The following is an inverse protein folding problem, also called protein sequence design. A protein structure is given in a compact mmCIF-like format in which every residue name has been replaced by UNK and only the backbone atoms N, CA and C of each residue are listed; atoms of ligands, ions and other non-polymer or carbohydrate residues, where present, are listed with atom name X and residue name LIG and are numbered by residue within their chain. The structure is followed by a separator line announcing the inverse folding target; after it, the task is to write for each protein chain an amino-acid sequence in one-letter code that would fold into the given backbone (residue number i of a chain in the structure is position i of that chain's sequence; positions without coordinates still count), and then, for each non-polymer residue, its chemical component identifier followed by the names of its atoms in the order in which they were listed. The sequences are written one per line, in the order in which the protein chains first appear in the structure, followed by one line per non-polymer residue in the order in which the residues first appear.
data_IF_796413078072
#
_entry.id   IF_796413078072
#
_cell.length_a   1.000
_cell.length_b   1.000
_cell.length_c   1.000
_cell.angle_alpha   90.00
_cell.angle_beta   90.00
_cell.angle_gamma   90.00
#
_symmetry.space_group_name_H-M   'P 1'
#
loop_
_entity.id
_entity.type
_entity.pdbx_description
1 polymer ?
#
# COMPACT_ATOMS: atom_id res chain seq x y z
N UNK A 1 1.68 11.40 -3.49
CA UNK A 1 1.88 12.13 -3.00
C UNK A 1 1.29 13.12 -2.42
N UNK A 2 0.01 12.21 -2.34
CA UNK A 2 -1.48 12.68 -2.45
C UNK A 2 -2.68 11.95 -2.03
N UNK A 3 -3.71 12.28 -1.32
CA UNK A 3 -5.02 11.32 -1.51
C UNK A 3 -6.25 12.30 -2.17
N UNK A 4 -6.92 11.85 -3.21
CA UNK A 4 -8.12 12.58 -4.10
C UNK A 4 -9.19 12.03 -3.31
N UNK A 5 -9.80 12.61 -3.18
CA UNK A 5 -11.55 12.74 -2.66
C UNK A 5 -12.53 13.11 -3.50
N UNK A 6 -13.51 12.30 -4.49
CA UNK A 6 -14.37 13.05 -5.04
C UNK A 6 -15.68 12.02 -4.83
N UNK A 7 -16.91 13.02 -4.75
CA UNK A 7 -18.62 12.44 -4.90
C UNK A 7 -18.73 12.66 -6.32
N UNK A 8 -19.38 11.79 -7.05
CA UNK A 8 -20.00 11.30 -8.00
C UNK A 8 -21.55 10.78 -8.31
N UNK A 9 -22.08 11.43 -8.84
CA UNK A 9 -23.23 11.14 -9.59
C UNK A 9 -23.66 9.93 -9.88
N UNK A 10 -23.86 8.87 -9.71
CA UNK A 10 -24.08 7.25 -9.75
C UNK A 10 -25.70 7.07 -11.52
N UNK A 11 -25.90 8.24 -11.65
CA UNK A 11 -26.81 8.24 -12.61
C UNK A 11 -26.77 9.12 -14.00
N UNK A 12 -25.22 9.70 -13.80
CA UNK A 12 -24.55 10.33 -15.08
C UNK A 12 -23.16 10.39 -15.31
N UNK A 13 -22.22 9.51 -13.87
CA UNK A 13 -20.93 9.87 -13.54
C UNK A 13 -20.39 10.98 -13.50
N UNK A 14 -21.18 11.98 -13.28
CA UNK A 14 -20.36 13.42 -13.24
C UNK A 14 -20.02 14.13 -11.54
N UNK A 15 -18.69 14.16 -11.88
CA UNK A 15 -18.26 15.04 -10.48
C UNK A 15 -18.86 15.60 -9.99
N UNK A 16 -19.81 15.47 -8.34
CA UNK A 16 -20.53 16.85 -8.27
C UNK A 16 -19.07 17.55 -7.28
N UNK A 17 -18.23 17.21 -6.55
CA UNK A 17 -17.22 17.85 -6.21
C UNK A 17 -15.95 16.86 -6.14
N UNK A 18 -14.65 17.64 -6.43
CA UNK A 18 -13.37 16.68 -5.55
C UNK A 18 -12.67 17.70 -4.53
N UNK A 19 -11.89 16.99 -3.81
CA UNK A 19 -10.78 17.78 -3.35
C UNK A 19 -9.38 16.81 -2.90
N UNK A 20 -8.49 17.20 -3.24
CA UNK A 20 -6.80 17.31 -3.28
C UNK A 20 -6.46 17.49 -2.02
N UNK A 21 -5.97 16.17 -1.16
CA UNK A 21 -4.92 16.71 0.18
C UNK A 21 -3.49 15.76 0.14
N UNK A 22 -2.29 16.84 -0.02
CA UNK A 22 -0.63 16.95 -0.18
C UNK A 22 -0.62 16.11 1.30
N UNK A 23 0.14 15.00 1.21
CA UNK A 23 0.75 14.53 2.25
C UNK A 23 1.88 15.36 3.02
N UNK A 24 2.32 15.42 3.98
CA UNK A 24 2.99 16.43 4.85
C UNK A 24 4.02 16.01 5.27
N UNK A 25 4.07 14.66 5.26
CA UNK A 25 5.76 13.98 5.97
C UNK A 25 6.71 14.22 4.77
N UNK A 26 7.96 14.16 5.18
CA UNK A 26 9.41 14.01 4.21
C UNK A 26 9.55 15.04 3.22
N UNK A 27 9.52 15.15 2.57
CA UNK A 27 9.63 15.83 0.80
C UNK A 27 8.40 15.63 -0.15
N UNK A 28 7.27 16.45 -0.05
CA UNK A 28 6.46 15.99 -0.75
C UNK A 28 5.64 15.02 -0.66
N UNK A 29 5.58 14.67 0.27
CA UNK A 29 4.99 13.41 1.12
C UNK A 29 5.95 12.02 0.82
N UNK A 30 7.28 12.30 0.52
CA UNK A 30 7.72 10.78 0.22
C UNK A 30 9.02 11.34 1.32
N UNK A 31 9.36 10.35 2.27
CA UNK A 31 10.35 9.65 3.05
C UNK A 31 11.87 9.77 2.16
N UNK A 32 12.62 10.26 2.32
CA UNK A 32 14.06 9.60 1.10
C UNK A 32 15.54 9.92 2.29
N UNK A 33 16.35 8.77 2.40
CA UNK A 33 17.35 9.00 2.94
C UNK A 33 18.42 9.61 1.82
N UNK A 34 18.91 10.32 1.97
CA UNK A 34 20.87 10.84 1.09
C UNK A 34 21.66 9.85 0.87
N UNK A 35 21.30 8.74 1.31
CA UNK A 35 22.77 7.46 1.53
C UNK A 35 22.14 7.00 0.54
N UNK A 36 20.74 6.16 0.30
CA UNK A 36 20.29 5.47 -0.55
C UNK A 36 19.43 6.20 -1.83
N UNK A 37 19.47 6.78 -2.79
CA UNK A 37 18.62 7.15 -4.20
C UNK A 37 17.54 6.19 -4.45
N UNK A 38 17.75 5.16 -4.06
CA UNK A 38 16.89 4.47 -4.15
C UNK A 38 15.58 4.04 -3.22
N UNK A 39 16.03 4.70 -2.13
CA UNK A 39 14.83 4.40 -1.21
C UNK A 39 13.62 5.40 -0.99
N UNK A 40 12.57 5.16 -0.78
CA UNK A 40 11.33 5.88 -1.22
C UNK A 40 10.22 5.15 -0.17
N UNK A 41 10.10 6.11 0.45
CA UNK A 41 8.85 5.75 2.05
C UNK A 41 7.93 6.40 2.37
N UNK A 42 6.82 5.94 2.65
CA UNK A 42 5.55 7.17 2.98
C UNK A 42 5.20 7.38 4.53
N UNK A 43 4.76 7.93 5.26
CA UNK A 43 3.92 7.68 7.02
C UNK A 43 2.82 7.21 6.75
N UNK A 44 2.88 5.66 7.16
CA UNK A 44 1.39 5.66 7.03
C UNK A 44 0.11 6.38 7.39
N UNK A 45 0.70 7.67 8.65
CA UNK A 45 -0.42 8.57 9.19
C UNK A 45 -1.16 9.38 8.16
N UNK A 46 -0.34 9.68 6.77
CA UNK A 46 -0.71 10.24 5.81
C UNK A 46 -1.94 9.91 5.24
N UNK A 47 -1.55 8.77 5.02
CA UNK A 47 -3.16 7.89 4.49
C UNK A 47 -4.06 8.34 5.39
N UNK A 48 -4.22 7.93 6.27
CA UNK A 48 -5.49 8.21 7.48
C UNK A 48 -5.45 9.56 7.62
N UNK A 49 -4.47 10.44 7.97
CA UNK A 49 -4.72 12.05 8.05
C UNK A 49 -5.95 12.70 7.09
N UNK A 50 -4.93 11.89 5.60
CA UNK A 50 -5.01 12.51 4.07
C UNK A 50 -6.65 12.15 3.33
N UNK A 51 -7.12 10.90 4.55
CA UNK A 51 -8.91 10.29 4.10
C UNK A 51 -9.73 11.09 4.65
N UNK A 52 -9.03 11.41 5.69
CA UNK A 52 -10.21 12.36 6.77
C UNK A 52 -10.33 13.91 6.36
N UNK A 53 -9.14 14.34 5.82
CA UNK A 53 -9.32 15.74 5.47
C UNK A 53 -9.79 15.91 3.81
N UNK A 54 -9.44 15.02 3.20
CA UNK A 54 -9.83 14.93 1.83
C UNK A 54 -11.41 14.48 1.51
N UNK A 55 -12.10 13.85 2.55
CA UNK A 55 -13.08 13.33 2.74
C UNK A 55 -14.09 14.13 3.13
N UNK A 56 -13.73 15.12 4.36
CA UNK A 56 -14.35 16.01 5.13
C UNK A 56 -14.75 17.20 4.27
N UNK A 57 -13.28 17.86 3.68
CA UNK A 57 -13.42 18.55 2.40
C UNK A 57 -14.74 18.34 1.40
N UNK A 58 -14.49 17.49 0.86
CA UNK A 58 -15.14 16.94 -0.33
C UNK A 58 -16.68 17.33 -0.15
N UNK A 59 -16.83 16.25 1.01
CA UNK A 59 -18.38 16.66 1.40
C UNK A 59 -18.74 17.84 1.94
N UNK A 60 -18.30 18.42 2.15
CA UNK A 60 -18.90 20.20 2.77
C UNK A 60 -18.99 20.55 0.95
N UNK A 61 -17.92 20.53 0.20
CA UNK A 61 -17.93 21.62 -0.90
C UNK A 61 -19.21 20.58 -1.69
N UNK A 62 -19.75 19.37 -1.89
CA UNK A 62 -20.80 19.09 -2.14
C UNK A 62 -22.20 19.02 -1.41
N UNK A 63 -22.10 19.29 -0.09
CA UNK A 63 -23.04 19.98 0.44
C UNK A 63 -23.78 21.41 -0.20
N UNK A 64 -22.41 22.27 -1.40
CA UNK A 64 -23.20 23.18 -1.57
C UNK A 64 -24.11 23.41 -2.93
N UNK A 65 -23.62 22.00 -3.44
CA UNK A 65 -24.82 21.98 -4.58
C UNK A 65 -25.70 21.35 -4.41
N UNK A 66 -26.83 21.50 -5.07
CA UNK A 66 -28.24 21.46 -5.45
C UNK A 66 -28.58 20.12 -5.47
N UNK A 67 -29.36 19.71 -4.22
CA UNK A 67 -29.64 18.18 -4.73
C UNK A 67 -29.21 16.99 -3.61
N UNK A 68 -26.93 17.52 -3.27
CA UNK A 68 -26.68 16.44 -2.25
C UNK A 68 -26.91 16.05 -1.26
N UNK A 69 -27.05 15.15 -0.64
CA UNK A 69 -26.87 14.99 0.73
C UNK A 69 -26.38 13.73 1.00
N UNK A 70 -25.23 13.80 2.41
CA UNK A 70 -24.76 12.57 2.83
C UNK A 70 -25.06 11.39 2.87
N UNK A 71 -26.27 11.56 2.71
CA UNK A 71 -27.12 9.94 3.41
C UNK A 71 -27.23 9.32 2.06
N UNK A 72 -27.46 10.13 0.81
CA UNK A 72 -27.34 9.08 -0.34
C UNK A 72 -25.73 8.71 -0.91
N UNK A 73 -24.94 9.27 -0.31
CA UNK A 73 -24.03 8.09 -0.42
C UNK A 73 -23.91 6.85 -0.12
N UNK A 74 -24.27 5.99 -1.30
CA UNK A 74 -24.41 4.30 -1.47
C UNK A 74 -22.94 3.76 -1.60
N UNK A 75 -22.28 3.78 -1.94
CA UNK A 75 -20.42 3.20 -1.32
C UNK A 75 -19.55 4.06 -1.56
N UNK A 76 -18.44 3.93 -0.91
CA UNK A 76 -16.80 4.40 -1.32
C UNK A 76 -16.09 3.07 -2.47
N UNK A 77 -15.50 3.67 -3.35
CA UNK A 77 -14.47 3.07 -3.87
C UNK A 77 -13.05 3.00 -3.77
N UNK A 78 -11.99 2.64 -3.31
CA UNK A 78 -10.39 2.88 -2.54
C UNK A 78 -9.41 2.29 -4.38
N UNK A 79 -8.99 3.04 -5.09
CA UNK A 79 -8.16 3.34 -5.51
C UNK A 79 -6.38 3.53 -4.97
N UNK A 80 -5.03 3.05 -4.66
CA UNK A 80 -4.04 3.13 -4.83
C UNK A 80 -3.00 2.78 -5.53
N UNK A 81 -1.82 3.39 -5.47
CA UNK A 81 -0.72 2.70 -5.65
C UNK A 81 0.04 1.06 -5.44
N UNK A 82 0.28 0.63 -5.86
CA UNK A 82 0.73 -1.06 -5.93
C UNK A 82 2.21 -1.04 -6.57
N UNK A 83 2.85 -1.55 -5.88
CA UNK A 83 3.27 -2.17 -4.75
C UNK A 83 3.89 -1.28 -3.66
N UNK A 84 2.77 -1.15 -2.35
CA UNK A 84 3.17 -0.49 -0.84
C UNK A 84 3.01 -1.35 0.11
N UNK A 85 3.55 -2.14 -0.01
CA UNK A 85 4.10 -3.04 1.51
C UNK A 85 4.24 -2.47 3.04
N UNK A 86 3.44 -2.09 3.97
CA UNK A 86 3.88 -1.70 5.38
C UNK A 86 3.60 -2.73 6.23
N UNK A 87 4.46 -2.76 7.09
CA UNK A 87 4.98 -3.65 7.87
C UNK A 87 4.47 -3.49 9.42
N UNK A 88 3.65 -4.13 9.82
CA UNK A 88 2.09 -4.31 10.52
C UNK A 88 2.26 -5.25 12.13
N UNK A 89 2.09 -4.55 13.12
CA UNK A 89 1.88 -5.62 13.92
C UNK A 89 0.75 -6.53 14.18
N UNK A 90 0.27 -6.79 15.06
CA UNK A 90 -0.53 -8.20 15.47
C UNK A 90 -2.39 -7.47 14.92
N UNK A 91 -2.39 -6.47 15.49
CA UNK A 91 -3.22 -5.37 15.73
C UNK A 91 -3.52 -5.04 13.94
N UNK A 92 -2.52 -4.93 13.18
CA UNK A 92 -2.71 -4.51 11.80
C UNK A 92 -2.04 -2.82 11.93
N UNK A 93 -1.97 -2.60 13.02
CA UNK A 93 -1.15 -1.09 13.08
C UNK A 93 0.23 -1.12 12.02
N UNK A 94 0.62 -0.11 11.91
CA UNK A 94 1.71 0.39 10.73
C UNK A 94 2.82 0.31 11.79
N UNK A 95 3.63 -0.23 11.70
CA UNK A 95 5.45 -0.07 12.82
C UNK A 95 5.45 1.28 12.95
N UNK A 96 5.50 2.34 11.70
CA UNK A 96 5.63 3.72 12.40
C UNK A 96 4.89 4.20 12.94
N UNK A 97 4.10 4.05 13.40
CA UNK A 97 2.84 4.65 14.54
C UNK A 97 3.44 4.42 15.66
N UNK A 98 4.33 3.00 15.65
CA UNK A 98 4.65 3.05 16.90
C UNK A 98 5.80 4.24 17.56
N UNK A 99 5.77 4.54 18.75
CA UNK A 99 7.51 5.41 18.92
C UNK A 99 8.42 4.85 18.41
N UNK A 100 8.92 3.79 19.34
CA UNK A 100 10.29 3.00 19.34
C UNK A 100 10.17 3.35 17.40
N UNK A 101 9.53 2.94 16.69
CA UNK A 101 9.76 2.60 14.98
C UNK A 101 9.41 3.96 14.03
N UNK A 102 9.18 5.03 15.21
CA UNK A 102 8.40 6.51 14.35
C UNK A 102 9.42 7.04 13.16
N UNK A 103 10.98 6.63 13.68
CA UNK A 103 12.16 7.44 12.57
C UNK A 103 12.60 6.41 12.11
N UNK A 104 12.27 5.12 12.33
CA UNK A 104 12.87 3.99 11.46
C UNK A 104 11.91 3.73 10.10
N UNK A 105 13.26 4.39 8.70
CA UNK A 105 12.44 4.29 7.53
C UNK A 105 11.99 3.06 7.07
N UNK A 106 12.84 1.62 7.41
CA UNK A 106 11.95 0.57 7.67
C UNK A 106 10.70 -0.03 7.97
N UNK A 107 10.46 1.13 8.79
CA UNK A 107 9.14 0.81 9.58
C UNK A 107 8.16 1.07 8.81
N UNK A 108 8.14 2.30 7.76
CA UNK A 108 6.89 2.90 7.06
C UNK A 108 6.43 2.14 5.79
N UNK A 109 5.39 2.60 4.93
CA UNK A 109 5.26 1.99 3.93
C UNK A 109 5.92 2.16 2.35
N UNK A 110 6.73 0.67 2.35
CA UNK A 110 7.34 1.10 1.32
C UNK A 110 6.77 1.47 -0.01
N UNK A 111 7.35 2.63 -0.51
CA UNK A 111 6.77 3.30 -1.70
C UNK A 111 6.30 1.96 -3.18
N UNK A 112 5.67 2.21 -4.38
CA UNK A 112 5.97 1.69 -5.10
C UNK A 112 6.87 2.17 -6.43
N UNK A 113 7.75 3.24 -6.27
CA UNK A 113 9.02 3.75 -6.68
C UNK A 113 10.03 3.19 -6.17
N UNK A 114 10.04 2.79 -5.06
CA UNK A 114 11.18 2.26 -3.71
C UNK A 114 11.74 1.00 -4.62
N UNK A 115 13.14 1.29 -4.71
CA UNK A 115 13.76 0.37 -5.70
C UNK A 115 15.15 0.12 -4.86
N UNK A 116 15.67 0.28 -3.47
CA UNK A 116 16.67 -0.14 -2.47
C UNK A 116 16.47 -1.80 -2.45
N UNK A 117 15.82 -2.57 -3.39
CA UNK A 117 15.28 -4.41 -3.05
C UNK A 117 15.76 -4.77 -4.36
N UNK A 118 16.57 -4.36 -5.36
CA UNK A 118 17.05 -4.30 -6.51
C UNK A 118 17.92 -5.68 -6.57
N UNK A 119 19.04 -6.01 -5.72
CA UNK A 119 19.96 -7.44 -5.09
C UNK A 119 18.90 -8.39 -5.17
N UNK A 120 17.71 -8.35 -3.80
CA UNK A 120 16.65 -9.08 -3.78
C UNK A 120 15.50 -9.52 -4.52
N UNK A 121 15.54 -8.37 -5.94
CA UNK A 121 14.47 -8.76 -6.54
C UNK A 121 15.53 -10.02 -7.78
N UNK A 122 16.50 -9.14 -7.91
CA UNK A 122 17.52 -10.30 -8.87
C UNK A 122 17.68 -11.86 -8.28
N UNK A 123 18.00 -12.09 -7.15
CA UNK A 123 18.18 -13.42 -6.39
C UNK A 123 16.71 -14.19 -6.13
N UNK A 124 15.33 -13.08 -6.09
CA UNK A 124 14.95 -14.23 -6.27
C UNK A 124 14.18 -14.60 -7.85
N UNK A 125 14.37 -13.95 -8.51
CA UNK A 125 14.21 -14.01 -10.22
C UNK A 125 15.45 -15.18 -10.53
N UNK A 126 16.31 -15.19 -9.85
CA UNK A 126 17.49 -16.24 -10.03
C UNK A 126 17.37 -17.31 -9.48
N UNK A 127 16.79 -17.60 -8.44
CA UNK A 127 15.85 -19.38 -7.50
C UNK A 127 14.71 -19.23 -8.18
N UNK A 128 13.68 -18.72 -8.47
CA UNK A 128 12.36 -19.06 -9.09
C UNK A 128 13.16 -19.59 -10.29
N UNK A 129 14.29 -19.25 -11.39
CA UNK A 129 14.59 -19.75 -13.02
C UNK A 129 15.00 -21.16 -12.71
N UNK A 130 15.78 -21.58 -11.22
CA UNK A 130 16.63 -22.90 -11.19
C UNK A 130 15.87 -23.73 -10.60
N UNK A 131 14.69 -23.14 -10.21
CA UNK A 131 13.01 -24.00 -9.41
C UNK A 131 12.22 -23.90 -10.76
N UNK A 132 12.50 -23.51 -11.99
CA UNK A 132 11.10 -23.72 -13.10
C UNK A 132 9.78 -23.07 -12.40
N UNK A 133 9.83 -21.97 -11.48
CA UNK A 133 8.95 -21.51 -11.33
C UNK A 133 7.92 -20.65 -11.84
N UNK A 134 6.44 -21.05 -12.06
CA UNK A 134 5.70 -21.06 -12.98
C UNK A 134 5.28 -19.26 -12.92
N UNK A 135 5.99 -18.46 -11.67
CA UNK A 135 5.65 -17.31 -11.35
C UNK A 135 6.24 -16.56 -12.44
N UNK A 136 7.14 -16.80 -12.62
CA UNK A 136 8.41 -15.82 -13.76
C UNK A 136 7.63 -15.34 -14.92
N UNK A 137 6.93 -16.21 -15.87
CA UNK A 137 5.98 -15.89 -16.82
C UNK A 137 4.81 -15.12 -16.70
N UNK A 138 4.48 -15.18 -15.28
CA UNK A 138 3.71 -13.75 -14.93
C UNK A 138 3.96 -12.60 -14.94
N UNK A 139 4.86 -12.80 -14.56
CA UNK A 139 5.97 -11.00 -14.00
C UNK A 139 6.84 -10.69 -15.48
N UNK A 140 6.93 -11.37 -16.35
CA UNK A 140 7.66 -10.38 -17.82
C UNK A 140 8.65 -11.63 -17.62
N UNK A 141 9.33 -12.97 -16.81
CA UNK A 141 10.66 -13.38 -16.56
C UNK A 141 11.50 -13.05 -15.72
N UNK A 142 10.86 -11.66 -14.66
CA UNK A 142 11.93 -11.17 -13.77
C UNK A 142 11.12 -10.42 -12.60
N UNK A 143 11.25 -11.00 -11.09
CA UNK A 143 11.11 -10.05 -10.27
C UNK A 143 11.23 -8.93 -9.98
N UNK A 144 10.54 -7.67 -9.69
CA UNK A 144 10.96 -6.57 -9.36
C UNK A 144 11.16 -5.87 -8.20
N UNK A 145 11.97 -5.18 -8.05
CA UNK A 145 12.41 -4.76 -7.28
C UNK A 145 11.44 -3.43 -6.35
N UNK A 146 9.85 -3.27 -7.38
CA UNK A 146 9.33 -2.57 -6.94
C UNK A 146 8.08 -3.79 -6.12
N UNK A 147 8.22 -4.43 -5.76
CA UNK A 147 6.83 -5.51 -5.62
C UNK A 147 7.45 -6.32 -4.13
N UNK A 148 6.68 -6.68 -4.17
CA UNK A 148 6.49 -7.11 -2.51
C UNK A 148 7.32 -7.74 -1.71
N UNK A 149 7.63 -9.35 -2.24
CA UNK A 149 8.10 -10.20 -1.98
C UNK A 149 10.09 -9.38 -1.65
N UNK A 150 10.20 -8.72 -2.56
CA UNK A 150 11.64 -8.64 -3.01
C UNK A 150 12.29 -6.95 -1.33
N UNK A 151 11.04 -6.83 -1.29
CA UNK A 151 11.29 -5.58 -0.12
C UNK A 151 10.71 -6.16 1.36
N UNK A 152 10.23 -6.62 1.62
CA UNK A 152 10.21 -7.81 2.68
C UNK A 152 11.87 -8.66 2.58
N UNK A 153 12.28 -9.01 1.72
CA UNK A 153 13.31 -9.77 1.64
C UNK A 153 14.63 -8.19 1.98
N UNK A 154 14.07 -7.19 1.43
CA UNK A 154 15.77 -6.26 1.65
C UNK A 154 15.44 -6.02 3.45
N UNK A 155 14.13 -5.73 3.61
CA UNK A 155 13.93 -5.47 5.14
C UNK A 155 14.44 -6.52 6.33
N UNK A 156 14.46 -7.59 5.80
CA UNK A 156 14.74 -9.16 6.17
C UNK A 156 16.58 -8.41 6.79
N UNK A 157 17.05 -8.36 5.32
CA UNK A 157 18.58 -8.34 5.46
C UNK A 157 18.98 -6.67 5.75
N UNK A 158 18.48 -5.88 5.91
CA UNK A 158 18.90 -4.54 6.17
C UNK A 158 18.58 -3.84 6.82
N UNK A 159 16.98 -4.47 8.00
CA UNK A 159 16.61 -3.77 9.02
C UNK A 159 15.99 -5.11 10.12
N UNK A 160 16.68 -6.25 10.39
CA UNK A 160 16.22 -7.36 10.91
C UNK A 160 15.21 -7.14 12.49
N UNK A 161 15.62 -6.31 12.88
CA UNK A 161 14.87 -5.61 13.89
C UNK A 161 13.00 -5.38 13.65
N UNK A 162 13.03 -4.59 12.57
CA UNK A 162 11.88 -4.10 12.17
C UNK A 162 11.21 -5.19 10.88
N UNK A 163 12.03 -6.23 10.58
CA UNK A 163 11.15 -7.17 10.24
C UNK A 163 10.78 -8.52 11.09
N UNK A 164 11.78 -8.34 12.34
CA UNK A 164 11.27 -8.75 13.64
C UNK A 164 9.69 -8.90 14.19
N UNK A 165 9.81 -7.55 14.32
CA UNK A 165 8.55 -6.73 14.92
C UNK A 165 7.27 -7.22 14.37
N UNK A 166 7.74 -6.94 13.13
CA UNK A 166 6.17 -7.15 12.15
C UNK A 166 5.60 -8.19 12.25
N UNK A 167 4.26 -8.30 12.58
CA UNK A 167 3.73 -9.75 12.43
C UNK A 167 3.28 -10.05 10.93
N UNK A 168 2.64 -8.97 10.41
CA UNK A 168 2.60 -9.43 8.94
C UNK A 168 3.33 -8.01 8.18
N UNK A 169 2.68 -8.18 6.99
CA UNK A 169 2.61 -7.01 5.67
C UNK A 169 1.43 -6.82 4.87
N UNK A 170 0.93 -5.64 4.72
CA UNK A 170 -0.08 -5.60 4.15
C UNK A 170 0.32 -4.43 2.61
N UNK A 171 -0.66 -4.59 1.98
CA UNK A 171 -0.37 -3.85 0.73
C UNK A 171 -1.22 -1.94 1.35
N UNK A 172 -1.22 -1.85 0.62
CA UNK A 172 -1.60 0.42 1.08
C UNK A 172 -2.99 -0.21 0.21
N UNK A 173 -3.19 -0.98 -0.62
CA UNK A 173 -4.73 -1.32 -1.41
C UNK A 173 -5.37 -1.99 -0.47
N UNK A 174 -5.18 -2.70 0.78
CA UNK A 174 -5.90 -3.68 1.89
C UNK A 174 -5.74 -2.85 3.38
N UNK A 175 -4.97 -1.75 3.59
CA UNK A 175 -4.53 -1.22 4.96
C UNK A 175 -5.80 0.06 4.78
N UNK A 176 -6.05 0.96 3.63
CA UNK A 176 -6.51 2.30 3.89
C UNK A 176 -8.52 1.27 4.36
N UNK A 177 -8.80 0.17 3.23
CA UNK A 177 -10.01 -0.41 3.48
C UNK A 177 -10.23 -1.13 4.56
N UNK A 178 -9.16 -1.70 4.85
CA UNK A 178 -9.26 -2.31 6.18
C UNK A 178 -9.51 -1.41 7.67
N UNK A 179 -8.76 0.14 7.56
CA UNK A 179 -8.34 0.87 8.30
C UNK A 179 -10.46 1.31 9.04
N UNK A 180 -10.95 1.87 7.26
CA UNK A 180 -12.09 1.98 7.29
C UNK A 180 -12.93 1.50 8.01
N UNK A 181 -13.06 0.28 7.94
CA UNK A 181 -14.20 -0.86 8.32
C UNK A 181 -14.07 -1.46 9.73
N UNK A 182 -12.79 -1.01 10.28
CA UNK A 182 -12.13 -1.51 11.77
C UNK A 182 -11.59 -3.02 11.56
N UNK A 183 -11.18 -3.65 10.18
CA UNK A 183 -11.02 -4.63 10.29
C UNK A 183 -9.38 -4.81 10.30
N UNK A 184 -8.92 -4.22 10.78
CA UNK A 184 -7.40 -4.35 10.49
C UNK A 184 -6.48 -5.63 11.02
N UNK A 185 -6.95 -6.29 11.96
CA UNK A 185 -6.45 -7.75 12.19
C UNK A 185 -5.72 -8.14 11.05
N UNK A 186 -4.35 -8.52 10.51
CA UNK A 186 -4.26 -9.24 9.59
C UNK A 186 -4.63 -10.60 8.91
N UNK A 187 -5.04 -11.12 10.20
CA UNK A 187 -5.56 -12.66 9.70
C UNK A 187 -7.29 -12.51 9.12
N UNK A 188 -7.93 -11.71 9.36
CA UNK A 188 -9.12 -11.23 9.05
C UNK A 188 -9.28 -10.58 8.05
N UNK A 189 -8.48 -9.36 7.77
CA UNK A 189 -8.48 -8.50 6.22
C UNK A 189 -8.60 -9.09 5.07
N UNK A 190 -9.40 -8.13 4.57
CA UNK A 190 -9.95 -8.26 3.13
C UNK A 190 -8.02 -7.88 2.17
N UNK A 191 -8.02 -9.01 1.63
CA UNK A 191 -6.81 -9.02 0.81
C UNK A 191 -7.41 -8.97 -0.65
N UNK A 192 -6.74 -7.81 -1.54
CA UNK A 192 -6.49 -7.79 -3.41
C UNK A 192 -6.34 -8.78 -3.75
N UNK A 193 -7.08 -9.83 -4.27
CA UNK A 193 -6.41 -10.99 -5.63
C UNK A 193 -5.90 -10.32 -6.54
N UNK A 194 -6.75 -8.87 -7.14
CA UNK A 194 -5.71 -7.95 -8.35
C UNK A 194 -4.25 -7.82 -7.78
N UNK A 195 -3.96 -7.38 -6.53
CA UNK A 195 -2.62 -6.77 -5.96
C UNK A 195 -1.83 -8.18 -5.80
N UNK A 196 -2.48 -9.29 -5.34
CA UNK A 196 -1.37 -10.61 -5.01
C UNK A 196 -1.03 -10.93 -6.02
N UNK A 197 -2.34 -11.25 -7.64
CA UNK A 197 -2.26 -11.90 -9.08
C UNK A 197 -0.75 -11.07 -10.18
N UNK A 198 -1.20 -9.63 -9.42
CA UNK A 198 -0.28 -8.67 -10.24
C UNK A 198 1.15 -9.05 -9.62
N UNK A 199 1.54 -9.29 -8.60
CA UNK A 199 2.69 -9.47 -7.72
C UNK A 199 3.41 -11.08 -7.81
N UNK A 200 2.60 -12.00 -8.57
CA UNK A 200 3.00 -13.23 -8.56
C UNK A 200 3.05 -13.83 -7.03
N UNK A 201 1.72 -13.52 -6.71
CA UNK A 201 1.59 -13.95 -4.89
C UNK A 201 0.27 -14.68 -5.29
N UNK A 202 -0.35 -14.89 -6.21
CA UNK A 202 -1.83 -15.43 -6.35
C UNK A 202 -1.72 -15.77 -7.55
N UNK A 203 -2.14 -16.90 -7.88
CA UNK A 203 -2.91 -17.39 -9.11
C UNK A 203 -3.84 -19.01 -9.19
N UNK A 204 -4.79 -18.91 -9.39
CA UNK A 204 -5.60 -19.98 -9.47
C UNK A 204 -4.99 -21.38 -10.01
N UNK A 205 -4.16 -21.19 -11.14
CA UNK A 205 -3.71 -22.34 -11.79
C UNK A 205 -2.43 -22.89 -10.56
N UNK A 206 -2.25 -22.26 -10.19
CA UNK A 206 -1.17 -23.25 -9.09
C UNK A 206 -2.14 -23.40 -7.72
N UNK A 207 -3.36 -23.01 -7.47
CA UNK A 207 -4.31 -23.53 -6.42
C UNK A 207 -3.52 -21.92 -4.93
N UNK A 208 -3.39 -20.89 -5.85
CA UNK A 208 -3.53 -19.35 -5.00
C UNK A 208 -1.89 -19.27 -4.84
N UNK A 209 -1.48 -19.93 -3.87
CA UNK A 209 0.06 -18.96 -3.49
C UNK A 209 0.94 -19.76 -4.26
N UNK A 210 1.93 -18.66 -4.74
CA UNK A 210 3.19 -20.07 -5.02
C UNK A 210 3.97 -20.48 -4.39
N UNK A 211 4.49 -21.79 -4.70
CA UNK A 211 5.34 -22.98 -4.38
C UNK A 211 6.13 -22.52 -3.42
N UNK A 212 5.96 -23.43 -1.95
CA UNK A 212 7.03 -23.27 -0.89
C UNK A 212 8.89 -23.23 -0.93
#
# INVERSE_FOLDING_TARGET
NSVRALVVDLADGREVASCVYNYRSGEAGILLDPRDPHLARQNPADYIEGFIQSVGKVVKAAKRQTGFRPEQVVGIGIDTTGSTPIPVDRQGVPLALHGEFRDDLAAHAWLWKDHSSYAEAAAITEAARRRHEPYLGKCGGAYSSEWFWSKILHCRNSAPAVFKAAWSWVECCDFVPAWLTGTLDPRRMARSVCAAGHKAMYAAAWGGLPSR
#
